data_IF_573692287696
#
_entry.id   IF_573692287696
#
_cell.length_a   1.000
_cell.length_b   1.000
_cell.length_c   1.000
_cell.angle_alpha   90.00
_cell.angle_beta   90.00
_cell.angle_gamma   90.00
#
_symmetry.space_group_name_H-M   'P 1'
#
loop_
_entity.id
_entity.type
_entity.pdbx_description
1 polymer ?
#
# COMPACT_ATOMS: atom_id res chain seq x y z
N UNK A 1 28.94 4.18 30.43
CA UNK A 1 27.69 4.47 30.29
C UNK A 1 27.33 3.30 29.11
N UNK A 2 26.96 2.30 29.18
CA UNK A 2 27.12 1.59 27.67
C UNK A 2 25.61 2.37 26.85
N UNK A 3 25.41 2.75 26.19
CA UNK A 3 24.64 3.19 25.06
C UNK A 3 24.51 1.48 24.29
N UNK A 4 23.85 0.48 24.68
CA UNK A 4 23.18 -0.52 23.77
C UNK A 4 22.62 0.19 22.32
N UNK A 5 23.30 0.49 21.33
CA UNK A 5 22.62 0.49 20.02
C UNK A 5 21.72 -0.34 19.69
N UNK A 6 20.77 -0.47 19.91
CA UNK A 6 19.86 -1.50 19.51
C UNK A 6 19.56 -1.34 18.19
N UNK A 7 19.64 -2.51 17.38
CA UNK A 7 19.57 -2.74 16.31
C UNK A 7 18.86 -1.76 15.32
N UNK A 8 19.72 -0.78 14.21
CA UNK A 8 19.31 0.09 13.17
C UNK A 8 18.77 -0.77 12.53
N UNK A 9 17.09 -1.71 12.40
CA UNK A 9 16.44 -2.19 11.54
C UNK A 9 15.73 -0.98 10.98
N UNK A 10 16.40 -0.21 10.58
CA UNK A 10 15.73 0.91 9.30
C UNK A 10 15.21 0.07 8.52
N UNK A 11 14.46 -0.90 8.57
CA UNK A 11 13.05 -1.27 7.80
C UNK A 11 12.30 0.31 7.49
N UNK A 12 12.79 1.01 6.17
CA UNK A 12 11.76 1.69 5.93
C UNK A 12 10.50 0.57 5.34
N UNK A 13 9.39 0.79 6.45
CA UNK A 13 8.15 0.32 6.78
C UNK A 13 7.70 0.29 4.94
N UNK A 14 7.95 -1.10 4.15
CA UNK A 14 6.95 -0.92 3.09
C UNK A 14 5.64 -0.76 3.17
N UNK A 15 5.08 0.19 2.28
CA UNK A 15 3.95 0.81 2.66
C UNK A 15 3.26 -0.20 2.52
N UNK A 16 3.44 -1.42 2.21
CA UNK A 16 2.66 -2.50 2.66
C UNK A 16 2.67 -3.65 3.38
N UNK A 17 4.04 -3.72 4.11
CA UNK A 17 4.65 -4.90 4.92
C UNK A 17 3.50 -5.29 6.33
N UNK A 18 2.20 -4.20 6.65
CA UNK A 18 1.52 -4.72 7.36
C UNK A 18 0.34 -5.80 6.58
N UNK A 19 0.18 -5.26 5.26
CA UNK A 19 -0.96 -5.70 4.59
C UNK A 19 -0.57 -6.90 3.15
N UNK A 20 0.78 -6.97 3.22
CA UNK A 20 1.32 -7.98 1.77
C UNK A 20 0.42 -8.89 1.69
N UNK A 21 0.10 -9.81 3.27
CA UNK A 21 -0.95 -11.02 2.32
C UNK A 21 -2.27 -10.11 1.81
N UNK A 22 -3.01 -9.64 1.91
CA UNK A 22 -3.65 -8.89 2.07
C UNK A 22 -3.77 -8.49 0.44
N UNK A 23 -2.95 -7.91 0.11
CA UNK A 23 -2.37 -7.62 -1.05
C UNK A 23 -2.13 -8.45 -2.00
N UNK A 24 -1.68 -9.39 -1.74
CA UNK A 24 -1.56 -10.55 -2.33
C UNK A 24 -2.85 -11.81 -2.90
N UNK A 25 -3.29 -11.88 -1.67
CA UNK A 25 -4.79 -12.14 -1.98
C UNK A 25 -5.65 -11.21 -2.89
N UNK A 26 -5.62 -10.18 -3.13
CA UNK A 26 -6.48 -9.50 -3.63
C UNK A 26 -5.72 -9.63 -5.63
N UNK A 27 -4.85 -9.70 -5.55
CA UNK A 27 -3.76 -10.01 -6.92
C UNK A 27 -4.17 -11.59 -7.36
N UNK A 28 -3.79 -12.00 -6.23
CA UNK A 28 -4.63 -13.82 -6.99
C UNK A 28 -5.69 -13.77 -7.44
N UNK A 29 -6.85 -13.24 -6.68
CA UNK A 29 -8.11 -13.41 -7.25
C UNK A 29 -8.25 -12.83 -8.44
N UNK A 30 -7.58 -11.50 -8.71
CA UNK A 30 -7.62 -10.86 -9.98
C UNK A 30 -7.01 -11.44 -11.26
N UNK A 31 -5.91 -12.62 -10.59
CA UNK A 31 -5.12 -13.14 -11.48
C UNK A 31 -5.61 -14.54 -12.30
N UNK A 32 -6.90 -15.02 -11.07
CA UNK A 32 -7.50 -16.12 -11.51
C UNK A 32 -8.49 -15.84 -12.31
N UNK A 33 -9.49 -14.40 -11.86
CA UNK A 33 -10.44 -14.32 -12.51
C UNK A 33 -9.74 -13.89 -14.39
N UNK A 34 -8.54 -13.17 -14.27
CA UNK A 34 -7.97 -13.04 -15.80
C UNK A 34 -7.81 -14.13 -16.89
N UNK A 35 -7.10 -15.52 -16.30
CA UNK A 35 -6.82 -16.64 -16.07
C UNK A 35 -7.94 -17.19 -17.23
N UNK A 36 -9.04 -17.02 -16.14
CA UNK A 36 -10.98 -17.46 -16.45
C UNK A 36 -11.18 -17.02 -17.56
N UNK A 37 -10.99 -15.59 -18.15
CA UNK A 37 -11.61 -15.33 -18.67
C UNK A 37 -10.78 -15.27 -20.04
N UNK A 38 -9.46 -15.27 -20.02
CA UNK A 38 -8.77 -15.55 -20.95
C UNK A 38 -9.11 -16.68 -21.81
N UNK A 39 -9.10 -18.42 -20.69
CA UNK A 39 -9.19 -18.99 -21.38
C UNK A 39 -10.85 -19.54 -22.32
N UNK A 40 -11.67 -18.26 -22.17
CA UNK A 40 -13.10 -18.22 -22.34
C UNK A 40 -13.65 -16.97 -22.70
N UNK A 41 -12.94 -16.58 -23.66
CA UNK A 41 -13.29 -15.04 -23.96
C UNK A 41 -14.05 -14.35 -24.68
N UNK A 42 -14.96 -15.57 -24.87
CA UNK A 42 -16.46 -15.40 -25.44
C UNK A 42 -17.88 -15.67 -24.49
N UNK A 43 -17.25 -15.83 -23.43
CA UNK A 43 -18.30 -15.40 -22.11
C UNK A 43 -17.80 -13.96 -21.28
N UNK A 44 -19.07 -13.28 -21.59
CA UNK A 44 -19.71 -12.49 -21.40
C UNK A 44 -19.69 -12.62 -19.94
N UNK A 45 -19.72 -13.02 -19.10
CA UNK A 45 -20.26 -13.40 -17.43
C UNK A 45 -18.83 -13.34 -16.81
N UNK A 46 -17.84 -14.13 -17.16
CA UNK A 46 -16.43 -14.23 -17.30
C UNK A 46 -15.75 -12.87 -17.08
N UNK A 47 -15.83 -12.50 -18.28
CA UNK A 47 -15.53 -11.05 -18.51
C UNK A 47 -15.90 -9.79 -17.36
N UNK A 48 -17.28 -10.14 -17.28
CA UNK A 48 -17.79 -9.27 -16.01
C UNK A 48 -17.24 -9.35 -14.69
N UNK A 49 -17.13 -10.52 -14.18
CA UNK A 49 -16.29 -11.19 -13.09
C UNK A 49 -14.63 -10.68 -13.09
N UNK A 50 -13.84 -11.07 -14.06
CA UNK A 50 -13.15 -10.42 -13.86
C UNK A 50 -12.64 -8.40 -13.78
N UNK A 51 -13.59 -7.70 -14.44
CA UNK A 51 -13.96 -6.44 -14.30
C UNK A 51 -14.29 -5.57 -12.99
N UNK A 52 -15.47 -6.88 -12.13
CA UNK A 52 -15.64 -6.84 -10.58
C UNK A 52 -14.23 -6.84 -9.93
N UNK A 53 -13.53 -8.16 -10.16
CA UNK A 53 -12.21 -8.53 -9.35
C UNK A 53 -11.26 -7.30 -9.56
N UNK A 54 -11.31 -6.94 -10.81
CA UNK A 54 -10.53 -5.87 -10.89
C UNK A 54 -10.79 -3.94 -10.46
N UNK A 55 -12.04 -4.23 -10.09
CA UNK A 55 -12.41 -2.97 -9.43
C UNK A 55 -12.43 -3.13 -8.24
N UNK A 56 -12.74 -4.07 -7.92
CA UNK A 56 -12.61 -4.40 -6.19
C UNK A 56 -11.42 -4.27 -5.52
N UNK A 57 -10.25 -4.84 -6.38
CA UNK A 57 -8.64 -4.94 -6.21
C UNK A 57 -8.16 -3.10 -6.18
N UNK A 58 -8.58 -2.51 -7.21
CA UNK A 58 -7.88 -1.43 -6.83
C UNK A 58 -8.63 -0.58 -5.84
N UNK A 59 -10.08 -0.42 -5.76
CA UNK A 59 -10.95 0.04 -4.44
C UNK A 59 -9.82 -0.04 -3.11
N UNK A 60 -9.67 -1.59 -2.90
CA UNK A 60 -9.27 -1.89 -1.51
C UNK A 60 -7.85 -1.36 -1.47
N UNK A 61 -7.13 -1.66 -2.82
CA UNK A 61 -5.02 -1.24 -2.50
C UNK A 61 -5.52 0.29 -2.00
N UNK A 62 -6.23 1.10 -3.04
CA UNK A 62 -6.59 2.84 -2.79
C UNK A 62 -6.98 3.19 -1.72
N UNK A 63 -8.01 2.19 -0.76
CA UNK A 63 -8.47 2.31 0.68
C UNK A 63 -7.35 2.08 1.81
N UNK A 64 -6.37 0.93 1.14
CA UNK A 64 -5.27 0.80 2.14
C UNK A 64 -4.20 1.70 1.91
N UNK A 65 -3.63 1.98 0.62
CA UNK A 65 -3.16 3.68 1.06
C UNK A 65 -3.67 5.00 1.42
N UNK A 66 -4.92 5.06 1.34
CA UNK A 66 -5.80 5.93 2.21
C UNK A 66 -5.67 6.10 3.62
N UNK A 67 -5.70 4.95 4.14
CA UNK A 67 -5.66 4.91 5.31
C UNK A 67 -4.09 5.00 6.36
N UNK A 68 -3.14 4.36 4.59
CA UNK A 68 -1.76 4.50 5.27
C UNK A 68 -1.40 6.56 5.55
N UNK A 69 -1.93 6.72 4.34
CA UNK A 69 -1.55 8.51 4.04
C UNK A 69 -2.28 8.90 5.65
N UNK A 70 -3.24 8.65 5.93
CA UNK A 70 -4.16 9.04 7.03
C UNK A 70 -3.76 9.34 8.26
N UNK A 71 -2.72 8.33 8.71
CA UNK A 71 -2.16 7.90 9.69
C UNK A 71 -0.54 8.29 9.80
N UNK A 72 0.22 8.92 8.69
CA UNK A 72 1.76 9.80 8.57
C UNK A 72 1.41 10.71 8.58
N UNK A 73 0.79 11.61 8.66
CA UNK A 73 0.93 13.39 9.64
C UNK A 73 1.03 13.25 11.08
N UNK A 74 0.46 12.38 11.73
CA UNK A 74 0.49 12.52 12.80
C UNK A 74 2.19 11.65 13.49
N UNK A 75 2.74 10.71 13.06
CA UNK A 75 3.99 10.17 12.79
C UNK A 75 5.21 11.12 12.64
N UNK A 76 5.24 12.57 11.46
CA UNK A 76 5.53 13.16 10.80
C UNK A 76 5.72 14.20 12.26
N UNK A 77 4.26 14.73 12.71
CA UNK A 77 4.47 15.44 13.44
C UNK A 77 5.30 15.42 14.99
N UNK A 78 5.04 14.08 14.99
CA UNK A 78 5.57 13.27 16.50
C UNK A 78 7.13 13.20 16.48
N UNK A 79 7.76 13.19 15.37
CA UNK A 79 8.96 13.59 14.96
C UNK A 79 9.71 15.04 15.25
N UNK A 80 8.78 15.59 14.38
CA UNK A 80 8.97 17.18 14.65
C UNK A 80 9.16 17.49 15.81
N UNK A 81 8.52 17.44 17.01
CA UNK A 81 8.05 17.77 17.98
C UNK A 81 9.10 17.45 18.86
N UNK A 82 9.52 15.87 18.95
CA UNK A 82 10.81 14.99 19.59
C UNK A 82 12.26 16.01 18.78
N UNK A 83 12.05 16.82 17.38
CA UNK A 83 13.53 17.59 16.85
C UNK A 83 14.18 16.18 16.43
N UNK A 84 13.44 15.25 15.93
CA UNK A 84 14.27 13.86 15.39
C UNK A 84 14.24 14.00 13.69
N UNK A 85 15.14 14.83 13.78
CA UNK A 85 15.39 15.09 12.39
C UNK A 85 15.58 14.16 10.76
N UNK A 86 16.07 13.13 11.87
CA UNK A 86 16.89 11.38 11.00
C UNK A 86 14.99 10.93 10.87
N UNK A 87 14.39 10.80 11.72
CA UNK A 87 12.85 10.32 11.23
C UNK A 87 12.27 11.18 10.61
N UNK A 88 12.10 12.23 11.00
CA UNK A 88 11.33 13.45 9.99
C UNK A 88 11.83 13.04 8.21
N UNK A 89 12.83 13.30 8.13
CA UNK A 89 13.60 13.13 6.63
C UNK A 89 13.09 11.75 6.39
N UNK A 90 13.17 10.05 6.78
CA UNK A 90 12.88 8.98 6.01
C UNK A 90 11.15 9.44 6.08
N UNK A 91 10.48 9.94 7.03
CA UNK A 91 9.35 9.78 6.84
C UNK A 91 8.97 10.68 5.92
N UNK A 92 9.09 11.91 5.38
CA UNK A 92 8.98 12.73 4.27
C UNK A 92 9.33 12.20 2.86
N UNK A 93 10.16 11.48 2.51
CA UNK A 93 10.82 10.67 1.68
C UNK A 93 10.24 9.31 1.62
N UNK A 94 9.21 8.93 2.33
CA UNK A 94 8.64 7.70 2.36
C UNK A 94 7.22 8.18 1.65
N UNK A 95 6.66 9.53 1.83
CA UNK A 95 5.81 10.49 1.46
C UNK A 95 5.83 10.44 -0.05
N UNK A 96 7.08 11.51 -0.46
CA UNK A 96 7.61 11.82 -1.91
C UNK A 96 7.40 10.82 -3.21
N UNK A 97 7.01 9.13 -2.68
CA UNK A 97 6.70 8.23 -3.76
C UNK A 97 5.39 8.68 -4.11
N UNK A 98 5.37 9.30 -5.75
CA UNK A 98 4.13 9.84 -5.76
C UNK A 98 2.68 9.64 -5.50
N UNK A 99 2.19 10.75 -5.00
CA UNK A 99 0.23 10.69 -4.60
C UNK A 99 0.39 11.95 -5.30
N UNK A 100 -0.84 12.15 -6.51
CA UNK A 100 -2.15 12.91 -6.32
C UNK A 100 -3.13 11.63 -5.67
N UNK A 101 -3.84 11.79 -4.76
CA UNK A 101 -4.82 11.03 -4.29
C UNK A 101 -5.84 11.08 -5.16
N UNK A 102 -6.00 11.98 -6.33
CA UNK A 102 -7.33 12.41 -6.72
C UNK A 102 -6.86 12.18 -8.19
N UNK A 103 -6.29 11.13 -8.77
CA UNK A 103 -5.89 10.99 -10.12
C UNK A 103 -6.08 9.33 -10.48
N UNK A 104 -6.09 7.99 -9.88
CA UNK A 104 -6.53 7.02 -9.76
C UNK A 104 -7.49 6.74 -8.98
N UNK A 105 -8.65 7.58 -8.24
CA UNK A 105 -10.26 6.99 -8.32
C UNK A 105 -10.81 7.53 -9.41
#
# INVERSE_FOLDING_TARGET
MKRSMAEDHSHAQDRFDENDEAVQALLDEKRKAFIDWQNHSNCSSRHDRYKDCKARTQRELCNMQNQWCERKPDEVQLYADFNNSKMLFSALRSLSVRNSPSALC
#
